data_IF_411610802976
#
_entry.id   IF_411610802976
#
_cell.length_a   1.000
_cell.length_b   1.000
_cell.length_c   1.000
_cell.angle_alpha   90.00
_cell.angle_beta   90.00
_cell.angle_gamma   90.00
#
_symmetry.space_group_name_H-M   'P 1'
#
loop_
_entity.id
_entity.type
_entity.pdbx_description
1 polymer ?
#
# COMPACT_ATOMS: atom_id res chain seq x y z
N UNK A 1 28.92 58.74 -61.35
CA UNK A 1 29.78 57.27 -60.83
C UNK A 1 28.88 56.70 -59.44
N UNK A 2 27.81 56.14 -59.03
CA UNK A 2 27.02 55.85 -58.08
C UNK A 2 26.02 54.68 -58.29
N UNK A 3 26.17 53.72 -58.67
CA UNK A 3 25.11 52.83 -58.82
C UNK A 3 24.79 51.67 -58.38
N UNK A 4 26.86 50.93 -57.94
CA UNK A 4 26.93 49.46 -57.72
C UNK A 4 27.29 49.39 -56.09
N UNK A 5 26.70 50.24 -55.20
CA UNK A 5 26.55 49.72 -54.09
C UNK A 5 25.21 49.45 -52.82
N UNK A 6 24.45 49.62 -53.82
CA UNK A 6 22.96 49.24 -53.16
C UNK A 6 22.07 47.69 -53.86
N UNK A 7 22.96 46.75 -54.39
CA UNK A 7 21.83 45.70 -54.61
C UNK A 7 22.54 44.95 -53.82
N UNK A 8 24.27 45.04 -53.26
CA UNK A 8 24.71 43.95 -52.23
C UNK A 8 24.46 44.31 -50.92
N UNK A 9 23.62 45.64 -50.53
CA UNK A 9 23.59 45.87 -49.18
C UNK A 9 22.06 44.75 -49.05
N UNK A 10 21.15 45.03 -49.88
CA UNK A 10 19.81 44.40 -50.16
C UNK A 10 19.89 42.56 -50.08
N UNK A 11 20.82 42.00 -50.61
CA UNK A 11 20.90 40.72 -50.54
C UNK A 11 21.27 39.74 -49.60
N UNK A 12 22.32 40.78 -48.55
CA UNK A 12 22.76 40.62 -47.27
C UNK A 12 21.38 40.23 -46.47
N UNK A 13 20.43 40.83 -46.58
CA UNK A 13 19.18 40.71 -45.20
C UNK A 13 18.26 39.90 -45.71
N UNK A 14 18.55 38.99 -46.82
CA UNK A 14 17.75 37.35 -46.66
C UNK A 14 18.15 36.18 -45.89
N UNK A 15 19.31 35.97 -45.72
CA UNK A 15 20.22 34.90 -45.08
C UNK A 15 19.85 35.47 -43.63
N UNK A 16 20.11 36.96 -43.34
CA UNK A 16 19.84 37.49 -41.45
C UNK A 16 18.05 37.20 -41.53
N UNK A 17 17.22 37.33 -42.22
CA UNK A 17 15.98 37.13 -42.21
C UNK A 17 15.64 35.94 -41.75
N UNK A 18 16.09 34.71 -42.95
CA UNK A 18 16.06 33.60 -42.41
C UNK A 18 16.48 32.97 -41.22
N UNK A 19 17.49 33.21 -40.74
CA UNK A 19 18.14 32.78 -39.48
C UNK A 19 17.45 33.49 -38.35
N UNK A 20 16.91 34.68 -38.58
CA UNK A 20 16.05 35.26 -37.24
C UNK A 20 14.35 34.15 -37.31
N UNK A 21 13.83 34.45 -38.64
CA UNK A 21 12.83 33.26 -38.82
C UNK A 21 12.89 31.86 -38.49
N UNK A 22 13.79 31.67 -38.12
CA UNK A 22 14.59 30.00 -37.60
C UNK A 22 14.22 30.09 -36.09
N UNK A 23 14.83 31.30 -35.92
CA UNK A 23 15.30 31.14 -34.28
C UNK A 23 13.45 31.47 -33.47
N UNK A 24 12.57 32.34 -34.53
CA UNK A 24 10.92 32.23 -33.99
C UNK A 24 10.74 31.53 -33.53
N UNK A 25 10.91 30.15 -34.88
CA UNK A 25 10.05 29.60 -35.01
C UNK A 25 10.23 27.61 -33.85
N UNK A 26 11.25 28.34 -32.77
CA UNK A 26 11.68 27.19 -31.81
C UNK A 26 10.84 27.04 -30.33
N UNK A 27 9.55 27.49 -30.40
CA UNK A 27 8.93 27.31 -29.26
C UNK A 27 7.94 26.60 -29.65
N UNK A 28 8.53 24.96 -29.25
CA UNK A 28 7.75 23.90 -28.77
C UNK A 28 7.48 24.52 -26.84
N UNK A 29 6.16 24.66 -27.31
CA UNK A 29 5.64 24.72 -25.60
C UNK A 29 4.75 23.10 -25.44
N UNK A 30 5.74 22.46 -24.84
CA UNK A 30 5.21 21.22 -23.85
C UNK A 30 3.64 21.92 -23.40
N UNK A 31 2.28 21.32 -23.94
CA UNK A 31 1.59 21.07 -23.17
C UNK A 31 1.35 20.75 -21.62
N UNK A 32 2.02 21.78 -20.88
CA UNK A 32 1.47 21.86 -19.18
C UNK A 32 -0.22 21.60 -18.92
N UNK A 33 -0.66 21.06 -19.69
CA UNK A 33 -1.65 20.12 -19.28
C UNK A 33 -1.61 19.30 -17.98
N UNK A 34 -1.81 19.37 -17.16
CA UNK A 34 -1.72 18.47 -15.85
C UNK A 34 -3.42 18.14 -15.71
N UNK A 35 -4.02 17.51 -16.53
CA UNK A 35 -5.27 16.60 -16.83
C UNK A 35 -5.35 16.06 -14.93
N UNK A 36 -6.18 16.83 -14.04
CA UNK A 36 -6.67 16.29 -12.93
C UNK A 36 -7.49 15.31 -13.04
N UNK A 37 -7.61 13.95 -12.07
CA UNK A 37 -8.18 13.19 -12.70
C UNK A 37 -8.87 12.77 -11.40
N UNK A 38 -9.99 12.56 -10.72
CA UNK A 38 -10.17 11.86 -9.80
C UNK A 38 -10.49 10.11 -10.11
N UNK A 39 -9.85 9.30 -8.90
CA UNK A 39 -10.53 8.00 -9.16
C UNK A 39 -11.68 7.58 -7.91
N UNK A 40 -12.77 8.46 -8.28
CA UNK A 40 -14.02 8.66 -7.46
C UNK A 40 -14.84 7.12 -7.23
N UNK A 41 -14.00 6.39 -7.93
CA UNK A 41 -14.40 4.49 -7.66
C UNK A 41 -13.74 3.83 -7.67
N UNK A 42 -13.12 3.54 -6.00
CA UNK A 42 -12.08 2.65 -5.71
C UNK A 42 -12.91 1.67 -5.65
N UNK A 43 -12.74 0.34 -6.08
CA UNK A 43 -12.74 -1.57 -5.73
C UNK A 43 -14.67 -1.63 -5.84
N UNK A 44 -15.45 -2.66 -5.54
CA UNK A 44 -16.23 -3.16 -5.52
C UNK A 44 -16.60 -4.25 -5.50
N UNK A 45 -17.93 -5.38 -5.50
CA UNK A 45 -18.37 -6.83 -5.19
C UNK A 45 -17.76 -7.25 -6.61
N UNK A 46 -16.95 -8.39 -6.61
CA UNK A 46 -16.91 -9.30 -7.28
C UNK A 46 -17.31 -10.78 -6.80
N UNK A 47 -17.93 -11.66 -7.55
CA UNK A 47 -18.34 -12.70 -7.59
C UNK A 47 -17.91 -14.24 -8.71
N UNK A 48 -17.71 -15.30 -8.08
CA UNK A 48 -17.40 -16.20 -8.93
C UNK A 48 -17.83 -17.77 -7.97
N UNK A 49 -18.60 -18.31 -8.71
CA UNK A 49 -19.13 -19.62 -8.17
C UNK A 49 -20.08 -18.94 -6.70
N UNK A 50 -19.98 -20.09 -5.75
CA UNK A 50 -20.12 -19.72 -4.27
C UNK A 50 -19.71 -18.59 -3.25
N UNK A 51 -18.44 -18.07 -4.21
CA UNK A 51 -17.93 -16.48 -3.39
C UNK A 51 -17.81 -15.71 -3.93
N UNK A 52 -17.94 -14.54 -2.66
CA UNK A 52 -17.94 -13.20 -2.73
C UNK A 52 -16.54 -12.65 -2.26
N UNK A 53 -16.02 -11.55 -3.08
CA UNK A 53 -15.04 -10.97 -2.90
C UNK A 53 -15.51 -8.83 -2.89
N UNK A 54 -15.05 -8.55 -1.59
CA UNK A 54 -15.34 -7.12 -1.44
C UNK A 54 -13.96 -6.38 -1.48
N UNK A 55 -13.47 -5.62 -2.70
CA UNK A 55 -12.46 -5.07 -2.43
C UNK A 55 -12.55 -3.39 -2.43
N UNK A 56 -11.64 -2.51 -2.11
CA UNK A 56 -11.66 -1.44 -2.32
C UNK A 56 -9.75 -0.50 -2.95
N UNK A 57 -10.02 0.00 -3.87
CA UNK A 57 -9.30 1.00 -4.26
C UNK A 57 -8.82 2.22 -4.13
N UNK A 58 -6.94 2.70 -3.97
CA UNK A 58 -6.92 3.92 -3.70
C UNK A 58 -7.06 4.00 -2.13
N UNK A 59 -6.41 2.94 -1.30
CA UNK A 59 -6.31 3.51 0.28
C UNK A 59 -4.58 3.60 0.34
N UNK A 60 -4.38 4.40 0.70
CA UNK A 60 -2.52 5.21 0.49
C UNK A 60 -2.59 5.27 2.30
N UNK A 61 -3.60 4.92 3.40
CA UNK A 61 -3.36 5.41 4.57
C UNK A 61 -4.38 3.76 5.30
N UNK A 62 -4.64 2.77 4.56
CA UNK A 62 -5.18 1.64 4.66
C UNK A 62 -3.88 0.89 5.57
N UNK A 63 -3.25 0.95 6.55
CA UNK A 63 -2.21 0.13 7.32
C UNK A 63 -2.92 -0.04 8.87
N UNK A 64 -2.48 -0.48 9.77
CA UNK A 64 -1.95 -0.74 11.06
C UNK A 64 -0.94 0.07 11.32
N UNK A 65 -1.20 1.09 12.34
CA UNK A 65 -0.68 1.70 13.28
C UNK A 65 -0.36 1.78 14.40
N UNK A 66 0.53 2.04 15.39
CA UNK A 66 0.34 1.86 16.72
C UNK A 66 1.38 3.28 17.43
N UNK A 67 1.15 3.61 18.44
CA UNK A 67 2.05 4.75 18.75
C UNK A 67 1.32 5.02 20.45
N UNK A 68 2.34 4.29 21.54
CA UNK A 68 1.65 4.60 23.48
C UNK A 68 1.11 3.28 23.08
N UNK A 69 -0.27 3.18 24.37
CA UNK A 69 -0.88 2.21 24.33
C UNK A 69 -2.25 2.65 23.67
N UNK A 70 -1.85 3.11 21.93
CA UNK A 70 -3.20 3.06 21.38
C UNK A 70 -3.01 2.74 19.97
N UNK A 71 -3.76 1.86 19.06
CA UNK A 71 -4.09 1.49 17.94
C UNK A 71 -4.59 1.93 17.13
N UNK A 72 -4.23 2.31 15.89
CA UNK A 72 -5.14 2.44 14.69
C UNK A 72 -4.98 1.58 13.42
N UNK A 73 -6.46 1.64 13.20
CA UNK A 73 -6.35 0.65 11.57
C UNK A 73 -7.11 1.91 10.54
N UNK A 74 -5.98 2.39 9.71
CA UNK A 74 -6.96 2.89 8.54
C UNK A 74 -7.49 1.99 7.48
N UNK A 75 -8.49 2.96 6.82
CA UNK A 75 -8.57 2.47 5.55
C UNK A 75 -10.75 2.29 5.56
N UNK A 76 -11.01 2.27 4.74
CA UNK A 76 -12.18 1.88 4.96
C UNK A 76 -12.78 0.38 4.72
N UNK A 77 -11.53 -0.19 4.22
CA UNK A 77 -11.39 -2.03 4.84
C UNK A 77 -10.14 -1.86 5.43
N UNK A 78 -10.09 -2.16 7.09
CA UNK A 78 -8.97 -2.11 7.64
C UNK A 78 -7.62 -2.98 7.18
N UNK A 79 -6.29 -1.99 6.72
CA UNK A 79 -5.51 -2.74 5.60
C UNK A 79 -4.33 -3.13 6.46
N UNK A 80 -4.41 -3.29 7.83
CA UNK A 80 -3.52 -3.73 8.96
C UNK A 80 -3.41 -5.66 8.31
N UNK A 81 -2.97 -6.69 9.14
CA UNK A 81 -3.09 -7.50 9.19
C UNK A 81 -4.30 -8.39 9.74
N UNK A 82 -5.05 -8.39 8.94
CA UNK A 82 -6.60 -9.05 9.50
C UNK A 82 -6.31 -10.50 9.97
N UNK A 83 -5.50 -10.85 11.34
CA UNK A 83 -5.65 -12.10 11.82
C UNK A 83 -6.96 -12.11 12.72
N UNK A 84 -7.50 -12.70 12.20
CA UNK A 84 -8.62 -13.28 12.88
C UNK A 84 -8.54 -14.48 13.80
N UNK A 85 -8.70 -14.74 14.94
CA UNK A 85 -8.18 -15.56 16.32
C UNK A 85 -9.72 -16.39 15.46
N UNK A 86 -9.94 -17.06 15.12
CA UNK A 86 -10.73 -18.02 14.59
C UNK A 86 -10.59 -19.60 15.13
N UNK A 87 -11.83 -20.72 14.67
CA UNK A 87 -11.67 -22.07 15.08
C UNK A 87 -10.59 -22.50 14.16
N UNK A 88 -9.98 -22.18 13.66
CA UNK A 88 -8.74 -23.45 12.94
C UNK A 88 -7.54 -22.71 13.89
N UNK A 89 -7.54 -21.63 14.49
CA UNK A 89 -6.27 -20.63 15.75
C UNK A 89 -6.84 -22.38 16.78
N UNK A 90 -7.75 -22.22 17.23
CA UNK A 90 -8.46 -23.37 18.20
C UNK A 90 -8.19 -24.66 17.95
N UNK A 91 -7.92 -25.13 16.98
CA UNK A 91 -8.05 -26.32 16.30
C UNK A 91 -6.50 -26.81 16.45
N UNK A 92 -5.61 -25.62 15.86
CA UNK A 92 -4.28 -26.01 16.14
C UNK A 92 -3.40 -25.59 17.55
N UNK A 93 -4.44 -24.89 18.54
CA UNK A 93 -4.02 -24.71 19.72
C UNK A 93 -4.59 -26.32 20.56
N UNK A 94 -5.36 -27.17 19.94
CA UNK A 94 -5.89 -28.27 20.66
C UNK A 94 -5.05 -30.02 20.27
N UNK A 95 -4.24 -29.41 18.93
CA UNK A 95 -3.50 -30.13 18.30
C UNK A 95 -2.23 -30.46 19.20
N UNK A 96 -1.91 -28.98 19.41
CA UNK A 96 -0.47 -28.98 20.01
C UNK A 96 -0.62 -29.25 21.85
N UNK A 97 -1.80 -29.25 22.15
CA UNK A 97 -2.60 -29.19 23.48
C UNK A 97 -2.34 -31.30 23.85
N UNK A 98 -2.69 -31.99 23.02
CA UNK A 98 -2.44 -33.29 23.32
C UNK A 98 -0.58 -33.78 22.85
N UNK A 99 -0.22 -32.50 22.80
CA UNK A 99 1.38 -32.72 22.47
C UNK A 99 1.65 -31.95 24.15
N UNK A 100 2.99 -32.35 24.72
CA UNK A 100 3.51 -32.34 26.07
C UNK A 100 5.16 -31.96 25.67
N UNK A 101 5.61 -30.58 26.06
CA UNK A 101 7.30 -30.26 25.88
C UNK A 101 7.33 -28.81 25.79
N UNK A 102 8.19 -28.77 26.10
CA UNK A 102 8.63 -27.30 26.29
C UNK A 102 8.88 -26.21 24.97
N UNK A 103 8.84 -25.21 24.40
CA UNK A 103 8.49 -24.43 23.20
C UNK A 103 7.60 -24.96 22.09
N UNK A 104 6.76 -25.30 22.42
CA UNK A 104 5.40 -25.78 21.50
C UNK A 104 5.12 -24.12 21.11
N UNK A 105 4.60 -24.00 19.67
CA UNK A 105 3.97 -22.75 19.67
C UNK A 105 2.22 -22.33 20.65
N UNK A 106 1.66 -23.64 20.90
CA UNK A 106 0.18 -22.99 22.16
C UNK A 106 1.10 -22.75 23.02
N UNK A 107 2.65 -23.18 23.86
CA UNK A 107 3.00 -22.62 25.45
C UNK A 107 3.57 -20.94 25.30
N UNK A 108 2.42 -20.70 25.45
CA UNK A 108 1.98 -19.18 25.13
C UNK A 108 2.19 -18.35 26.92
N UNK A 109 2.33 -19.11 27.86
CA UNK A 109 2.56 -18.39 29.51
C UNK A 109 3.79 -18.81 30.00
N UNK A 110 4.95 -18.21 30.05
CA UNK A 110 6.20 -18.65 30.70
C UNK A 110 5.57 -18.71 32.21
N UNK A 111 5.55 -19.98 32.64
CA UNK A 111 5.38 -20.72 34.26
C UNK A 111 6.49 -21.65 34.60
N UNK A 112 6.63 -22.20 35.52
CA UNK A 112 7.55 -23.24 36.49
C UNK A 112 7.96 -24.43 35.40
N UNK A 113 6.97 -24.67 34.63
CA UNK A 113 7.53 -26.15 33.91
C UNK A 113 7.54 -25.97 32.26
N UNK A 114 6.72 -24.73 31.62
CA UNK A 114 6.84 -24.27 30.49
C UNK A 114 6.45 -24.95 29.80
N UNK A 115 5.22 -25.29 29.80
CA UNK A 115 4.59 -26.52 29.22
C UNK A 115 2.86 -26.40 28.77
N UNK A 116 2.73 -26.42 27.44
CA UNK A 116 0.97 -26.62 27.49
C UNK A 116 0.20 -27.28 28.04
N UNK A 117 -0.28 -25.97 29.13
CA UNK A 117 -1.23 -26.22 30.25
C UNK A 117 -2.74 -25.28 30.22
N UNK A 118 -3.08 -25.18 31.38
CA UNK A 118 -4.78 -24.62 31.52
C UNK A 118 -4.23 -23.11 31.47
N UNK A 119 -2.66 -22.54 32.27
CA UNK A 119 -2.05 -20.88 31.69
C UNK A 119 -2.68 -20.76 30.09
N UNK A 120 -2.30 -21.52 29.26
CA UNK A 120 -2.13 -21.32 27.84
C UNK A 120 -3.34 -20.81 27.32
N UNK A 121 -4.05 -21.66 27.99
CA UNK A 121 -5.80 -22.23 27.66
C UNK A 121 -6.17 -20.52 28.00
N UNK A 122 -5.59 -20.10 29.02
CA UNK A 122 -6.14 -18.65 29.55
C UNK A 122 -5.95 -17.55 28.70
N UNK A 123 -4.33 -17.37 28.33
CA UNK A 123 -3.69 -16.15 27.67
C UNK A 123 -4.28 -16.49 26.02
N UNK A 124 -4.64 -17.75 25.34
CA UNK A 124 -5.55 -18.06 24.23
C UNK A 124 -6.50 -17.67 23.99
N UNK A 125 -7.58 -17.91 25.13
CA UNK A 125 -9.02 -17.37 25.49
C UNK A 125 -8.95 -16.13 25.51
N UNK A 126 -8.24 -15.13 26.17
CA UNK A 126 -8.25 -13.69 26.39
C UNK A 126 -7.64 -12.89 24.90
N UNK A 127 -6.82 -13.76 24.74
CA UNK A 127 -6.35 -13.15 22.81
C UNK A 127 -7.60 -13.15 21.80
N UNK A 128 -8.28 -14.30 21.86
CA UNK A 128 -9.01 -14.49 20.76
C UNK A 128 -10.48 -13.94 21.44
N UNK A 129 -10.33 -13.03 22.24
CA UNK A 129 -11.44 -12.33 22.81
C UNK A 129 -11.25 -10.73 22.27
N UNK A 130 -9.70 -10.43 22.26
CA UNK A 130 -9.45 -8.83 21.98
C UNK A 130 -8.73 -9.08 21.17
N UNK A 131 -8.87 -9.53 19.77
CA UNK A 131 -8.24 -9.25 18.62
C UNK A 131 -6.41 -9.23 18.34
N UNK A 132 -5.78 -10.53 17.81
CA UNK A 132 -4.45 -10.85 17.74
C UNK A 132 -3.17 -9.78 18.16
N UNK A 133 -2.18 -10.41 19.05
CA UNK A 133 -0.97 -9.81 19.21
C UNK A 133 -0.01 -9.71 17.85
N UNK A 134 0.85 -9.24 18.31
CA UNK A 134 1.84 -8.94 17.26
C UNK A 134 2.54 -10.01 17.19
N UNK A 135 2.84 -10.77 15.94
CA UNK A 135 3.68 -12.13 16.52
C UNK A 135 3.08 -13.37 16.55
N UNK A 136 2.04 -13.75 16.52
CA UNK A 136 1.06 -14.59 16.80
C UNK A 136 1.34 -15.50 16.72
N UNK A 137 2.04 -17.57 17.16
CA UNK A 137 2.29 -18.09 16.94
C UNK A 137 1.63 -19.20 16.29
N UNK A 138 0.75 -19.05 16.27
CA UNK A 138 -0.84 -20.34 15.82
C UNK A 138 -1.15 -19.47 14.14
N UNK A 139 -0.73 -18.76 13.71
CA UNK A 139 -1.17 -18.56 12.46
C UNK A 139 -0.66 -19.28 11.37
#
# INVERSE_FOLDING_TARGET
>A
MKLFRQNVLKKQWIPVALVVLGLITSSSSGQYELDWYTIDGGGGRSSGGPYELLGTIGQPDAAWSAGGDYELLGGFLSGGPLCFIDFDSFARFAEYWLEKGVGLPADLYEDENNIVNKLDLGVFVDQWLCYCPAGWPLK
#
